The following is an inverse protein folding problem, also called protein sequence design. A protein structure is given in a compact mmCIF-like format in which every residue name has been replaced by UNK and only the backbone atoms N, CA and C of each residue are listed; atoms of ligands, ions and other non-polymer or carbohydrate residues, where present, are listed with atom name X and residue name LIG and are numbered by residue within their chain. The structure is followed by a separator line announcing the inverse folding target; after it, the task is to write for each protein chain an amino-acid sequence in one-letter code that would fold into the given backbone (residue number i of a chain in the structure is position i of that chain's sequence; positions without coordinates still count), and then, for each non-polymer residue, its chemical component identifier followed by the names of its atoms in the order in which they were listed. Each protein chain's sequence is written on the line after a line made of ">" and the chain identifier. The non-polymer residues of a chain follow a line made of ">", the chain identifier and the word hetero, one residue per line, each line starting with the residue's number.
data_IF_201451844123
#
_entry.id   IF_201451844123
#
_cell.length_a   1.000
_cell.length_b   1.000
_cell.length_c   1.000
_cell.angle_alpha   90.00
_cell.angle_beta   90.00
_cell.angle_gamma   90.00
#
_symmetry.space_group_name_H-M   'P 1'
#
loop_
_entity.id
_entity.type
_entity.pdbx_description
1 polymer ?
#
# COMPACT_ATOMS: atom_id res chain seq x y z
N UNK A 1 -16.26 -23.09 -67.67
CA UNK A 1 -16.93 -23.58 -66.73
C UNK A 1 -16.08 -24.44 -65.74
N UNK A 2 -15.97 -23.63 -64.40
CA UNK A 2 -15.90 -24.01 -63.14
C UNK A 2 -14.19 -23.70 -62.79
N UNK A 3 -14.94 -22.59 -61.52
CA UNK A 3 -14.09 -21.95 -60.71
C UNK A 3 -13.81 -22.69 -59.62
N UNK A 4 -12.68 -22.27 -59.30
CA UNK A 4 -12.65 -23.26 -57.79
C UNK A 4 -12.37 -21.94 -56.42
N UNK A 5 -13.37 -22.73 -55.90
CA UNK A 5 -13.73 -21.82 -54.79
C UNK A 5 -12.54 -22.30 -53.41
N UNK A 6 -11.51 -21.50 -53.09
CA UNK A 6 -10.64 -21.34 -52.04
C UNK A 6 -11.31 -21.13 -50.65
N UNK A 7 -11.51 -22.24 -49.94
CA UNK A 7 -12.24 -21.77 -48.63
C UNK A 7 -11.18 -21.26 -47.54
N UNK A 8 -11.10 -19.85 -47.48
CA UNK A 8 -10.02 -20.17 -46.41
C UNK A 8 -10.41 -20.02 -44.90
N UNK A 9 -10.40 -21.02 -44.00
CA UNK A 9 -11.00 -21.25 -42.52
C UNK A 9 -10.26 -20.30 -41.77
N UNK A 10 -10.85 -19.01 -41.21
CA UNK A 10 -10.85 -18.35 -40.10
C UNK A 10 -11.02 -19.14 -39.04
N UNK A 11 -9.58 -19.19 -38.42
CA UNK A 11 -9.35 -19.83 -36.92
C UNK A 11 -9.41 -18.65 -36.27
N UNK A 12 -11.06 -18.42 -35.57
CA UNK A 12 -11.32 -17.55 -34.16
C UNK A 12 -10.55 -17.79 -32.79
N UNK A 13 -9.62 -17.50 -32.59
CA UNK A 13 -8.93 -17.08 -31.32
C UNK A 13 -9.68 -16.81 -30.15
N UNK A 14 -10.21 -17.56 -29.65
CA UNK A 14 -10.97 -17.10 -28.55
C UNK A 14 -10.25 -16.93 -26.95
N UNK A 15 -9.55 -15.62 -27.29
CA UNK A 15 -8.93 -15.20 -25.85
C UNK A 15 -10.23 -15.63 -24.50
N UNK A 16 -10.14 -17.20 -23.65
CA UNK A 16 -10.74 -17.49 -22.89
C UNK A 16 -10.06 -16.39 -21.50
N UNK A 17 -11.11 -15.81 -21.44
CA UNK A 17 -10.23 -14.96 -19.66
C UNK A 17 -11.07 -16.20 -18.86
N UNK A 18 -10.04 -16.40 -18.42
CA UNK A 18 -10.34 -17.52 -17.08
C UNK A 18 -11.38 -16.83 -15.94
N UNK A 19 -12.07 -17.20 -16.13
CA UNK A 19 -13.22 -16.44 -15.02
C UNK A 19 -13.51 -17.18 -13.88
N UNK A 20 -12.74 -16.98 -12.92
CA UNK A 20 -12.34 -17.23 -11.27
C UNK A 20 -14.09 -17.12 -10.88
N UNK A 21 -14.61 -18.51 -11.05
CA UNK A 21 -16.25 -18.53 -10.58
C UNK A 21 -15.88 -19.10 -8.82
N UNK A 22 -15.30 -18.34 -8.69
CA UNK A 22 -15.31 -18.30 -6.85
C UNK A 22 -14.80 -16.97 -6.12
N UNK A 23 -14.94 -16.10 -7.25
CA UNK A 23 -15.15 -14.64 -6.71
C UNK A 23 -16.15 -14.25 -6.06
N UNK A 24 -16.67 -14.05 -5.05
CA UNK A 24 -18.13 -13.20 -4.66
C UNK A 24 -18.14 -11.93 -5.59
N UNK A 25 -19.44 -11.81 -5.63
CA UNK A 25 -18.90 -10.04 -6.53
C UNK A 25 -19.05 -9.01 -5.91
N UNK A 26 -17.92 -8.87 -5.78
CA UNK A 26 -17.40 -7.72 -4.99
C UNK A 26 -17.90 -6.33 -5.79
N UNK A 27 -18.44 -5.15 -4.77
CA UNK A 27 -19.25 -4.18 -5.18
C UNK A 27 -18.57 -3.33 -6.27
N UNK A 28 -16.87 -3.58 -6.01
CA UNK A 28 -16.25 -2.50 -6.93
C UNK A 28 -14.86 -3.36 -7.87
N UNK A 29 -15.82 -3.42 -9.27
CA UNK A 29 -14.55 -3.72 -9.94
C UNK A 29 -13.66 -2.72 -10.67
N UNK A 30 -11.66 -2.78 -10.82
CA UNK A 30 -10.61 -2.18 -11.29
C UNK A 30 -10.06 -2.86 -12.60
N UNK A 31 -10.12 -2.20 -13.62
CA UNK A 31 -9.04 -2.53 -14.37
C UNK A 31 -7.95 -1.58 -14.65
N UNK A 32 -7.15 -1.69 -15.65
CA UNK A 32 -5.98 -1.00 -16.04
C UNK A 32 -5.61 -0.88 -17.24
N UNK A 33 -4.74 0.29 -17.83
CA UNK A 33 -5.16 0.11 -19.55
C UNK A 33 -3.71 0.99 -19.34
N UNK A 34 -2.56 0.81 -20.86
CA UNK A 34 -1.55 2.16 -20.93
C UNK A 34 -2.29 2.98 -21.89
N UNK A 35 -1.94 4.31 -21.73
CA UNK A 35 -2.31 5.68 -22.42
C UNK A 35 -1.46 6.06 -22.91
N UNK A 36 -0.54 6.09 -22.13
CA UNK A 36 0.54 6.68 -22.83
C UNK A 36 2.04 5.98 -22.00
N UNK A 37 3.10 6.27 -22.74
CA UNK A 37 4.46 5.19 -22.27
C UNK A 37 4.53 4.78 -21.04
N UNK A 38 4.30 5.53 -19.68
CA UNK A 38 4.68 4.80 -18.76
C UNK A 38 3.31 4.94 -17.89
N UNK A 39 2.55 6.05 -18.62
CA UNK A 39 0.82 6.13 -18.50
C UNK A 39 -0.64 5.38 -18.49
N UNK A 40 -0.43 5.16 -17.05
CA UNK A 40 -1.58 4.16 -17.14
C UNK A 40 -3.40 4.97 -16.99
N UNK A 41 -4.14 4.39 -16.78
CA UNK A 41 -5.41 4.58 -16.79
C UNK A 41 -6.23 3.28 -16.16
N UNK A 42 -6.77 3.75 -15.02
CA UNK A 42 -7.61 2.51 -14.24
C UNK A 42 -9.16 3.10 -14.63
N UNK A 43 -10.10 1.92 -14.72
CA UNK A 43 -11.29 2.34 -14.48
C UNK A 43 -11.74 1.72 -13.35
N UNK A 44 -12.70 2.37 -12.60
CA UNK A 44 -13.01 1.43 -11.30
C UNK A 44 -14.69 1.58 -11.49
N UNK A 45 -15.16 0.32 -11.34
CA UNK A 45 -16.95 0.14 -11.79
C UNK A 45 -17.61 0.22 -10.65
N UNK A 46 -18.41 0.49 -10.09
CA UNK A 46 -19.46 0.36 -9.27
C UNK A 46 -20.61 -0.61 -9.62
N UNK A 47 -20.24 -1.93 -9.40
CA UNK A 47 -21.13 -3.29 -10.33
C UNK A 47 -21.92 -3.41 -9.14
N UNK A 48 -22.36 -3.06 -7.99
CA UNK A 48 -23.25 -2.93 -7.47
C UNK A 48 -24.45 -2.35 -7.61
N UNK A 49 -25.96 -2.17 -6.72
CA UNK A 49 -27.13 -1.87 -7.21
C UNK A 49 -27.22 -0.23 -6.23
N UNK A 50 -25.93 0.33 -5.51
CA UNK A 50 -26.25 1.29 -4.27
C UNK A 50 -25.33 2.41 -5.07
N UNK A 51 -25.37 3.41 -4.52
CA UNK A 51 -23.91 4.12 -4.34
C UNK A 51 -22.79 3.90 -3.09
N UNK A 52 -21.62 4.51 -3.64
CA UNK A 52 -20.14 4.04 -2.90
C UNK A 52 -19.99 4.72 -2.71
N UNK A 53 -19.47 5.34 -1.61
CA UNK A 53 -17.82 6.65 -1.45
C UNK A 53 -16.85 5.89 -0.79
N UNK A 54 -16.19 6.11 -2.14
CA UNK A 54 -14.80 4.90 -1.79
C UNK A 54 -13.77 6.50 -1.44
N UNK A 55 -12.94 5.95 -0.29
CA UNK A 55 -12.02 6.80 0.10
C UNK A 55 -10.78 6.56 -0.54
N UNK A 56 -10.80 8.17 -1.13
CA UNK A 56 -9.32 8.30 -1.31
C UNK A 56 -8.14 8.15 -1.04
N UNK A 57 -7.39 8.44 0.02
CA UNK A 57 -6.50 8.17 0.99
C UNK A 57 -5.71 6.97 0.51
N UNK A 58 -4.43 6.33 0.40
CA UNK A 58 -4.32 5.18 0.37
C UNK A 58 -4.56 4.61 -1.11
N UNK A 59 -5.35 4.96 -1.86
CA UNK A 59 -6.09 4.12 -3.11
C UNK A 59 -5.64 4.61 -3.90
N UNK A 60 -6.24 3.94 -5.13
CA UNK A 60 -5.66 4.24 -6.74
C UNK A 60 -6.48 5.58 -7.02
N UNK A 61 -7.34 6.28 -6.11
CA UNK A 61 -7.67 7.54 -6.14
C UNK A 61 -7.08 8.54 -5.47
N UNK A 62 -6.02 8.14 -4.35
CA UNK A 62 -5.32 8.93 -4.13
C UNK A 62 -4.26 10.23 -5.00
N UNK A 63 -4.40 11.46 -4.88
CA UNK A 63 -4.10 12.52 -5.59
C UNK A 63 -2.01 12.34 -4.84
N UNK A 64 -1.83 11.83 -4.03
CA UNK A 64 -0.48 11.87 -4.14
C UNK A 64 0.30 10.71 -4.46
N UNK A 65 1.72 10.69 -4.56
CA UNK A 65 2.48 9.28 -5.14
C UNK A 65 2.32 8.20 -3.82
N UNK A 66 1.53 7.81 -3.84
CA UNK A 66 1.31 5.97 -3.52
C UNK A 66 1.15 5.18 -4.84
N UNK A 67 1.44 3.67 -4.51
CA UNK A 67 1.89 2.97 -5.36
C UNK A 67 0.12 2.47 -5.81
N UNK A 68 0.08 2.67 -7.39
CA UNK A 68 -1.16 2.33 -8.01
C UNK A 68 -1.28 1.55 -8.98
N UNK A 69 0.20 0.79 -9.21
CA UNK A 69 0.55 -0.43 -10.01
C UNK A 69 2.06 -0.81 -9.35
N UNK A 70 1.94 -2.42 -9.58
CA UNK A 70 2.89 -3.04 -9.42
C UNK A 70 3.86 -3.49 -11.12
N UNK A 71 5.07 -2.84 -11.22
CA UNK A 71 5.58 -3.36 -12.12
C UNK A 71 6.89 -4.54 -11.79
N UNK A 72 7.17 -5.62 -12.93
CA UNK A 72 7.94 -6.54 -12.94
C UNK A 72 7.96 -7.08 -14.60
N UNK A 73 9.15 -7.30 -14.59
CA UNK A 73 9.83 -8.19 -15.47
C UNK A 73 10.10 -9.79 -15.68
N UNK A 74 9.95 -10.10 -16.39
CA UNK A 74 10.45 -11.93 -16.71
C UNK A 74 11.82 -12.02 -16.50
N UNK A 75 12.50 -13.07 -15.52
CA UNK A 75 13.82 -12.81 -15.90
C UNK A 75 13.91 -13.20 -17.35
N UNK A 76 15.57 -13.55 -18.29
CA UNK A 76 15.69 -14.03 -19.51
C UNK A 76 15.65 -15.39 -19.38
N UNK A 77 15.68 -16.00 -18.21
CA UNK A 77 15.65 -17.60 -18.14
C UNK A 77 14.32 -17.72 -17.36
N UNK A 78 13.10 -17.47 -17.31
CA UNK A 78 11.43 -17.28 -17.54
C UNK A 78 11.31 -18.02 -15.47
N UNK A 79 12.27 -18.15 -15.00
CA UNK A 79 12.29 -18.89 -13.83
C UNK A 79 12.28 -17.64 -12.51
N UNK A 80 12.45 -16.39 -13.08
CA UNK A 80 12.52 -15.73 -11.78
C UNK A 80 11.12 -13.76 -12.58
N UNK A 81 10.94 -13.63 -11.15
CA UNK A 81 9.89 -12.31 -11.72
C UNK A 81 11.10 -11.08 -10.85
N UNK A 82 11.46 -10.35 -11.79
CA UNK A 82 12.39 -9.44 -11.21
C UNK A 82 11.43 -7.90 -11.25
N UNK A 83 10.14 -7.81 -9.69
CA UNK A 83 9.93 -6.34 -9.28
C UNK A 83 10.91 -4.95 -9.21
N UNK A 84 10.29 -4.25 -10.18
CA UNK A 84 10.86 -2.81 -10.18
C UNK A 84 10.18 -2.13 -8.76
N UNK A 85 11.17 -1.37 -7.91
CA UNK A 85 11.06 -1.31 -6.93
C UNK A 85 10.05 0.26 -6.49
N UNK A 86 9.14 0.16 -5.56
CA UNK A 86 8.43 1.79 -5.39
C UNK A 86 9.23 2.86 -4.88
N UNK A 87 8.95 3.73 -5.21
CA UNK A 87 10.12 5.34 -4.43
C UNK A 87 8.91 6.35 -4.07
N UNK A 88 8.07 6.33 -4.11
CA UNK A 88 6.75 6.64 -3.90
C UNK A 88 6.55 6.84 -2.17
N UNK A 89 5.58 7.21 -2.13
CA UNK A 89 5.27 6.76 -0.16
C UNK A 89 3.93 5.77 0.05
N UNK A 90 4.45 5.33 1.29
CA UNK A 90 3.16 4.78 1.74
C UNK A 90 2.43 5.46 3.11
N UNK A 91 1.24 4.93 3.20
CA UNK A 91 0.08 5.77 3.89
C UNK A 91 -0.52 5.30 4.71
N UNK A 92 -0.34 5.48 6.41
CA UNK A 92 -1.42 4.95 6.84
C UNK A 92 -3.19 5.52 7.16
N UNK A 93 -3.87 5.13 6.33
CA UNK A 93 -5.09 6.10 6.82
C UNK A 93 -6.07 5.72 7.76
N UNK A 94 -6.69 7.18 8.11
CA UNK A 94 -7.96 7.10 9.39
C UNK A 94 -9.35 6.30 8.79
N UNK A 95 -9.65 5.55 9.92
CA UNK A 95 -10.95 5.17 9.07
C UNK A 95 -12.29 5.90 10.32
N UNK A 96 -11.87 6.50 10.64
CA UNK A 96 -13.08 7.38 11.23
C UNK A 96 -12.88 9.00 11.22
N UNK A 97 -13.83 9.91 11.38
CA UNK A 97 -14.23 11.40 11.37
C UNK A 97 -13.43 11.73 9.78
N UNK A 98 -13.61 11.04 9.42
CA UNK A 98 -13.40 11.69 8.05
C UNK A 98 -14.31 12.74 7.15
N UNK A 99 -13.49 13.78 6.61
CA UNK A 99 -14.95 15.08 5.93
C UNK A 99 -15.39 14.56 4.92
N UNK A 100 -16.54 15.32 4.13
CA UNK A 100 -16.79 14.23 2.71
C UNK A 100 -16.16 14.86 1.82
N UNK A 101 -14.98 15.94 1.86
CA UNK A 101 -14.00 15.73 1.08
C UNK A 101 -12.97 14.65 0.53
N UNK A 102 -12.83 13.46 1.73
CA UNK A 102 -12.28 12.44 1.48
C UNK A 102 -12.44 11.60 0.56
N UNK A 103 -13.87 11.60 0.22
CA UNK A 103 -14.25 10.39 -0.49
C UNK A 103 -14.57 10.55 -2.22
N UNK A 104 -14.66 9.94 -3.12
CA UNK A 104 -15.17 9.80 -4.00
C UNK A 104 -16.54 8.93 -4.46
N UNK A 105 -17.91 9.95 -4.65
CA UNK A 105 -19.13 8.72 -4.66
C UNK A 105 -18.63 8.45 -6.03
N UNK A 106 -19.45 6.92 -5.83
CA UNK A 106 -19.30 6.21 -7.39
C UNK A 106 -20.76 5.72 -7.21
N UNK A 107 -21.56 6.56 -8.45
CA UNK A 107 -22.99 5.72 -8.26
C UNK A 107 -22.92 4.56 -9.23
N UNK A 108 -24.44 3.84 -8.73
CA UNK A 108 -24.90 2.41 -9.01
C UNK A 108 -24.11 2.27 -10.82
N UNK A 109 -23.44 1.02 -11.11
CA UNK A 109 -23.19 1.53 -12.69
C UNK A 109 -21.97 2.14 -13.42
N UNK A 110 -21.55 3.58 -12.81
CA UNK A 110 -20.92 4.36 -12.66
C UNK A 110 -19.11 3.54 -12.45
N UNK A 111 -19.17 4.40 -13.55
CA UNK A 111 -17.09 4.06 -13.81
C UNK A 111 -16.44 5.81 -13.86
N UNK A 112 -15.66 5.34 -12.65
CA UNK A 112 -14.49 6.72 -12.31
C UNK A 112 -13.11 5.59 -13.32
N UNK A 113 -13.05 6.99 -13.77
CA UNK A 113 -11.45 7.23 -14.31
C UNK A 113 -10.52 7.76 -14.07
N UNK A 114 -9.43 7.25 -13.74
CA UNK A 114 -8.03 7.97 -12.82
C UNK A 114 -6.88 7.68 -14.12
N UNK A 115 -5.86 8.35 -13.73
CA UNK A 115 -4.57 8.71 -14.71
C UNK A 115 -4.03 8.70 -14.52
N UNK A 116 -2.45 8.54 -14.53
CA UNK A 116 -1.68 8.59 -13.58
C UNK A 116 -0.13 8.28 -14.09
N UNK A 117 0.93 8.98 -14.03
CA UNK A 117 2.45 8.48 -14.70
C UNK A 117 3.12 7.17 -13.81
N UNK A 118 2.94 6.14 -14.14
CA UNK A 118 3.97 5.29 -13.49
C UNK A 118 5.22 5.70 -13.22
N UNK A 119 6.04 6.20 -13.95
CA UNK A 119 6.92 6.48 -13.74
C UNK A 119 7.42 7.23 -13.06
N UNK A 120 6.85 8.45 -12.39
CA UNK A 120 7.10 9.11 -11.06
C UNK A 120 7.73 8.26 -10.26
N UNK A 121 7.05 6.95 -9.83
CA UNK A 121 7.15 6.35 -8.66
C UNK A 121 7.97 5.18 -8.52
N UNK A 122 8.27 4.83 -9.66
CA UNK A 122 8.74 3.26 -10.40
C UNK A 122 9.93 3.73 -11.16
N UNK A 123 11.13 3.54 -10.94
CA UNK A 123 12.23 3.72 -12.28
C UNK A 123 12.40 3.06 -13.11
N UNK A 124 11.48 3.25 -14.74
CA UNK A 124 11.23 2.11 -15.46
C UNK A 124 12.41 2.66 -16.64
N UNK A 125 13.87 3.31 -16.54
CA UNK A 125 14.54 3.64 -17.39
C UNK A 125 15.37 2.79 -18.09
N UNK A 126 14.89 0.77 -18.01
CA UNK A 126 15.27 0.37 -18.67
C UNK A 126 15.20 -0.02 -19.46
N UNK A 127 13.60 0.65 -19.67
CA UNK A 127 12.55 0.13 -20.77
C UNK A 127 12.63 -1.28 -20.94
N UNK A 128 11.85 -1.29 -22.06
CA UNK A 128 11.15 -3.00 -22.81
C UNK A 128 10.13 -3.32 -22.32
N UNK A 129 9.85 -4.42 -21.89
CA UNK A 129 8.35 -5.31 -21.81
C UNK A 129 8.06 -5.64 -20.03
N UNK A 130 7.25 -5.17 -19.59
CA UNK A 130 6.58 -5.35 -18.51
C UNK A 130 5.58 -5.90 -18.37
N UNK A 131 5.22 -6.81 -16.80
CA UNK A 131 4.12 -7.11 -16.58
C UNK A 131 3.45 -6.05 -15.60
N UNK A 132 2.48 -5.47 -15.81
CA UNK A 132 2.10 -4.51 -14.71
C UNK A 132 0.41 -5.06 -14.27
N UNK A 133 0.85 -4.96 -12.90
CA UNK A 133 -0.84 -5.57 -12.26
C UNK A 133 -1.04 -3.75 -11.40
N UNK A 134 -2.30 -4.03 -11.03
CA UNK A 134 -2.67 -2.55 -10.26
C UNK A 134 -3.61 -4.19 -8.98
N UNK A 135 -3.08 -3.91 -7.74
CA UNK A 135 -3.94 -4.86 -7.08
C UNK A 135 -3.64 -3.83 -4.96
N UNK A 136 -4.75 -3.94 -4.34
CA UNK A 136 -4.57 -3.04 -3.35
C UNK A 136 -6.12 -3.31 -2.80
N UNK A 137 -6.42 -1.99 -2.04
CA UNK A 137 -7.88 -2.50 -1.42
C UNK A 137 -8.88 -1.05 -1.41
N UNK A 138 -9.73 -0.85 -1.72
CA UNK A 138 -10.73 -0.10 -1.98
C UNK A 138 -11.78 0.08 -0.87
N UNK A 139 -11.36 0.96 0.16
CA UNK A 139 -12.45 1.21 1.45
C UNK A 139 -13.24 2.11 1.32
N UNK A 140 -14.88 1.50 1.23
CA UNK A 140 -16.11 2.35 1.11
C UNK A 140 -16.81 2.85 2.50
N UNK A 141 -17.42 3.67 2.43
CA UNK A 141 -19.09 3.83 3.32
C UNK A 141 -19.92 3.93 2.53
N UNK A 142 -21.36 3.62 3.11
CA UNK A 142 -22.51 3.74 2.48
C UNK A 142 -22.80 5.15 2.14
N UNK A 143 -23.77 5.29 1.01
CA UNK A 143 -24.11 6.26 0.99
C UNK A 143 -24.63 7.42 2.12
N UNK A 144 -24.75 8.96 2.20
CA UNK A 144 -24.84 9.60 3.41
C UNK A 144 -24.09 9.60 4.51
N UNK A 145 -23.00 8.60 4.20
CA UNK A 145 -21.83 8.16 5.57
C UNK A 145 -20.30 8.81 4.98
N UNK A 146 -19.77 8.65 6.29
CA UNK A 146 -18.40 9.10 6.07
C UNK A 146 -17.69 7.74 6.76
N UNK A 147 -18.26 7.24 7.70
CA UNK A 147 -18.10 5.79 8.87
C UNK A 147 -17.69 4.61 7.56
N UNK A 148 -16.59 4.16 7.64
CA UNK A 148 -16.15 3.12 6.99
C UNK A 148 -16.90 1.88 7.00
N UNK A 149 -17.29 1.65 6.25
CA UNK A 149 -18.88 0.37 6.04
C UNK A 149 -17.72 -1.21 5.91
N UNK A 150 -16.73 -1.30 4.50
CA UNK A 150 -16.25 -2.35 4.00
C UNK A 150 -15.10 -1.48 3.64
N UNK A 151 -14.69 -2.70 2.92
CA UNK A 151 -13.34 -2.65 1.86
C UNK A 151 -13.41 -3.57 0.78
N UNK A 152 -12.70 -3.29 -0.66
CA UNK A 152 -12.90 -4.33 -1.58
C UNK A 152 -11.25 -4.54 -1.87
N UNK A 153 -10.78 -5.84 -1.90
CA UNK A 153 -9.19 -6.14 -2.05
C UNK A 153 -9.56 -6.35 -3.69
N UNK A 154 -8.96 -5.84 -4.52
CA UNK A 154 -8.72 -5.65 -5.87
C UNK A 154 -8.01 -6.97 -6.72
N UNK A 155 -7.66 -6.68 -7.76
CA UNK A 155 -6.62 -7.33 -8.40
C UNK A 155 -7.37 -7.05 -9.91
N UNK A 156 -6.25 -6.37 -11.00
CA UNK A 156 -7.03 -5.21 -12.02
C UNK A 156 -6.16 -6.98 -13.09
N UNK A 157 -5.85 -8.15 -12.66
CA UNK A 157 -5.09 -8.88 -13.47
C UNK A 157 -3.84 -8.38 -14.33
N UNK A 158 -3.07 -9.16 -15.15
CA UNK A 158 -1.73 -8.98 -15.85
C UNK A 158 -2.06 -7.83 -17.00
N UNK A 159 -1.99 -6.74 -17.12
CA UNK A 159 -1.67 -5.75 -18.12
C UNK A 159 -0.05 -5.88 -18.94
N UNK A 160 0.30 -5.96 -19.99
CA UNK A 160 1.63 -6.40 -20.67
C UNK A 160 1.64 -5.55 -21.53
N UNK A 161 2.95 -4.52 -21.11
CA UNK A 161 2.95 -3.08 -22.08
C UNK A 161 4.63 -3.00 -22.30
N UNK A 162 5.15 -2.25 -23.14
CA UNK A 162 6.57 -1.80 -24.00
C UNK A 162 6.43 -0.36 -22.85
N UNK A 163 7.41 0.04 -22.43
CA UNK A 163 7.71 1.21 -21.74
C UNK A 163 9.10 1.81 -22.80
N UNK A 164 9.19 2.91 -23.61
CA UNK A 164 10.45 3.67 -23.34
C UNK A 164 11.41 4.45 -22.68
N UNK A 165 12.14 3.48 -22.11
CA UNK A 165 12.81 3.61 -20.96
C UNK A 165 13.55 5.25 -20.69
N UNK A 166 13.87 6.32 -22.10
CA UNK A 166 14.16 6.88 -21.94
C UNK A 166 13.63 8.48 -21.91
N UNK A 167 12.02 8.00 -22.04
CA UNK A 167 10.93 9.27 -21.98
C UNK A 167 10.55 8.72 -20.68
N UNK A 168 10.26 7.68 -19.62
CA UNK A 168 10.06 7.13 -18.63
C UNK A 168 11.35 7.89 -17.61
N UNK A 169 12.60 7.69 -17.76
CA UNK A 169 13.71 8.29 -17.33
C UNK A 169 13.35 9.83 -16.98
N UNK A 170 13.42 10.65 -18.10
CA UNK A 170 12.69 12.06 -18.26
C UNK A 170 11.13 12.27 -16.82
N UNK A 171 10.97 11.49 -17.23
CA UNK A 171 9.43 11.88 -16.10
C UNK A 171 10.04 11.36 -14.58
N UNK A 172 10.37 10.09 -14.06
CA UNK A 172 11.20 9.60 -13.28
C UNK A 172 12.10 11.07 -12.71
N UNK A 173 12.71 12.09 -13.32
CA UNK A 173 14.07 12.75 -12.78
C UNK A 173 13.23 13.91 -12.45
N UNK A 174 12.47 14.50 -13.69
CA UNK A 174 11.56 15.39 -13.68
C UNK A 174 10.39 15.77 -11.73
N UNK A 175 10.35 14.29 -12.07
CA UNK A 175 8.82 13.89 -10.68
C UNK A 175 10.12 14.64 -9.32
N UNK A 176 11.01 13.80 -9.30
CA UNK A 176 11.94 13.60 -8.29
C UNK A 176 12.59 15.18 -7.92
N UNK A 177 13.00 15.67 -9.14
CA UNK A 177 13.62 17.12 -8.82
C UNK A 177 12.50 18.20 -8.44
N UNK A 178 11.31 17.62 -8.62
CA UNK A 178 10.14 18.28 -8.62
C UNK A 178 9.80 18.49 -6.61
N UNK A 179 10.09 17.56 -6.28
CA UNK A 179 10.08 16.97 -5.12
C UNK A 179 10.92 17.53 -3.81
N UNK A 180 12.49 17.17 -4.66
CA UNK A 180 13.39 18.18 -3.84
C UNK A 180 13.28 19.60 -3.78
N UNK A 181 12.79 20.21 -5.03
CA UNK A 181 12.17 21.55 -5.09
C UNK A 181 11.23 22.30 -3.54
N UNK A 182 10.32 21.23 -3.66
CA UNK A 182 10.00 21.03 -2.42
C UNK A 182 10.41 21.24 -1.05
N UNK A 183 11.38 20.35 -0.70
CA UNK A 183 12.10 19.77 0.64
C UNK A 183 13.06 21.29 0.89
N UNK A 184 12.56 22.38 0.66
CA UNK A 184 14.07 23.41 1.39
C UNK A 184 13.15 24.25 2.43
N UNK A 185 12.97 23.48 3.54
CA UNK A 185 12.78 23.93 4.96
C UNK A 185 13.88 22.90 6.27
N UNK A 186 14.73 24.20 6.51
CA UNK A 186 15.46 23.57 8.14
C UNK A 186 14.21 23.93 8.78
N UNK A 187 13.11 22.96 9.72
CA UNK A 187 12.16 22.80 10.36
C UNK A 187 13.46 21.85 11.92
N UNK A 188 12.59 22.53 12.86
CA UNK A 188 12.47 22.05 14.22
C UNK A 188 11.35 21.90 14.59
N UNK A 189 10.58 20.72 13.79
CA UNK A 189 9.45 20.34 13.64
C UNK A 189 8.48 19.04 14.51
N UNK A 190 9.06 18.70 15.28
CA UNK A 190 8.48 18.01 16.79
C UNK A 190 9.07 19.01 17.99
N UNK A 191 8.13 19.88 18.04
CA UNK A 191 8.45 20.70 19.56
C UNK A 191 7.37 20.62 19.87
N UNK A 192 7.13 20.90 21.36
CA UNK A 192 6.43 21.19 22.61
C UNK A 192 5.74 19.72 22.76
N UNK A 193 4.59 19.70 22.85
CA UNK A 193 3.47 18.35 23.26
C UNK A 193 3.60 17.08 21.60
N UNK A 194 3.90 17.91 20.60
CA UNK A 194 4.27 16.66 19.40
C UNK A 194 5.39 15.95 19.57
N UNK A 195 6.32 16.88 20.04
CA UNK A 195 7.39 15.90 20.64
C UNK A 195 7.71 15.01 21.53
N UNK A 196 6.65 15.53 23.00
CA UNK A 196 7.15 14.68 23.61
C UNK A 196 5.65 13.27 23.74
N UNK A 197 4.64 13.59 22.68
CA UNK A 197 3.65 12.42 22.60
C UNK A 197 4.38 11.88 21.29
N UNK A 198 5.03 12.08 20.37
CA UNK A 198 5.80 11.28 19.64
C UNK A 198 7.02 10.47 20.67
N UNK A 199 7.92 10.93 20.99
CA UNK A 199 8.78 10.18 21.83
C UNK A 199 8.39 9.14 22.70
N UNK A 200 7.52 9.57 23.59
CA UNK A 200 6.57 8.63 23.93
C UNK A 200 6.29 7.42 23.37
N UNK A 201 5.34 8.21 22.26
CA UNK A 201 5.21 7.03 20.78
C UNK A 201 6.01 5.70 20.71
N UNK A 202 6.91 6.31 20.42
CA UNK A 202 8.64 5.61 20.13
C UNK A 202 8.71 4.76 20.59
N UNK A 203 9.23 4.93 22.40
CA UNK A 203 9.30 4.34 23.23
C UNK A 203 8.49 3.16 23.36
N UNK A 204 7.09 3.44 23.47
CA UNK A 204 6.58 2.01 23.23
C UNK A 204 6.18 1.23 22.02
N UNK A 205 6.56 2.02 20.73
CA UNK A 205 6.59 1.28 19.70
C UNK A 205 7.91 -0.30 19.75
N UNK A 206 8.61 0.57 20.04
CA UNK A 206 10.02 -0.06 20.46
C UNK A 206 9.97 -1.36 21.40
N UNK A 207 9.38 -1.07 22.20
CA UNK A 207 8.81 -2.31 23.02
C UNK A 207 7.96 -3.55 22.56
N UNK A 208 6.16 -2.63 21.67
CA UNK A 208 5.63 -3.42 20.83
C UNK A 208 6.67 -5.11 19.61
N UNK A 209 7.57 -3.90 18.82
CA UNK A 209 8.14 -4.61 18.13
C UNK A 209 9.02 -5.66 18.85
N UNK A 210 9.67 -4.77 19.66
CA UNK A 210 10.58 -6.12 20.63
C UNK A 210 9.85 -7.34 20.77
N UNK A 211 8.59 -7.38 21.45
CA UNK A 211 7.79 -8.39 21.66
C UNK A 211 7.54 -8.87 21.05
N UNK A 212 6.63 -8.55 20.07
CA UNK A 212 6.35 -9.07 18.57
C UNK A 212 7.61 -10.27 18.32
N UNK A 213 9.06 -9.48 17.96
CA UNK A 213 9.90 -10.36 17.81
C UNK A 213 10.09 -11.45 18.42
N UNK A 214 10.22 -11.56 20.20
CA UNK A 214 10.37 -12.84 20.83
C UNK A 214 9.22 -13.62 20.69
N UNK A 215 7.80 -13.17 20.34
CA UNK A 215 6.52 -13.88 20.14
C UNK A 215 6.65 -14.42 18.72
N UNK A 216 7.56 -14.21 18.13
CA UNK A 216 7.37 -14.80 16.83
C UNK A 216 8.58 -15.78 16.57
N UNK A 217 9.64 -15.45 16.97
CA UNK A 217 10.39 -16.59 17.45
C UNK A 217 10.11 -17.74 17.98
N UNK A 218 8.83 -17.54 19.12
CA UNK A 218 8.06 -18.41 19.63
C UNK A 218 6.91 -18.95 19.15
N UNK A 219 6.91 -18.94 18.01
CA UNK A 219 5.74 -19.22 17.28
C UNK A 219 4.24 -18.53 17.72
N UNK A 220 4.21 -17.74 18.81
CA UNK A 220 2.95 -17.26 18.78
C UNK A 220 2.48 -16.53 17.97
N UNK A 221 1.08 -16.99 18.06
CA UNK A 221 -0.17 -16.31 16.96
C UNK A 221 0.55 -16.26 15.27
N UNK A 222 1.16 -16.79 14.80
CA UNK A 222 1.91 -16.55 13.80
C UNK A 222 0.60 -16.55 12.64
N UNK A 223 -0.07 -17.91 13.01
CA UNK A 223 -1.12 -18.84 12.40
C UNK A 223 -2.14 -17.16 12.15
N UNK A 224 -2.66 -16.61 13.01
CA UNK A 224 -3.87 -15.48 12.70
C UNK A 224 -3.28 -14.61 12.07
N UNK A 225 -2.22 -14.18 12.42
CA UNK A 225 -1.67 -12.72 11.36
C UNK A 225 -1.56 -13.10 10.08
N UNK A 226 -0.08 -13.92 9.75
CA UNK A 226 0.56 -14.70 8.84
C UNK A 226 0.36 -15.91 8.26
N UNK A 227 -0.72 -16.37 8.73
CA UNK A 227 -1.27 -17.77 7.97
C UNK A 227 -0.32 -19.17 8.00
N UNK A 228 0.46 -18.84 8.71
CA UNK A 228 1.89 -19.62 8.37
C UNK A 228 2.48 -19.71 9.79
N UNK A 229 2.90 -20.72 10.20
CA UNK A 229 3.89 -21.38 11.36
C UNK A 229 5.27 -21.70 11.35
N UNK A 230 5.51 -21.49 9.96
CA UNK A 230 6.88 -22.43 9.11
C UNK A 230 7.81 -21.59 10.40
N UNK A 231 9.17 -22.68 9.85
CA UNK A 231 10.02 -21.74 9.91
C UNK A 231 10.50 -20.76 9.32
N UNK A 232 10.42 -20.67 7.96
CA UNK A 232 10.71 -19.35 7.24
C UNK A 232 9.57 -18.06 7.62
N UNK A 233 8.10 -18.72 7.58
CA UNK A 233 7.67 -17.19 8.03
C UNK A 233 7.94 -16.98 9.71
N UNK A 234 8.63 -17.91 10.57
CA UNK A 234 9.11 -17.04 11.86
C UNK A 234 10.08 -15.90 11.75
N UNK A 235 10.92 -17.11 10.86
CA UNK A 235 12.64 -16.27 10.86
C UNK A 235 12.53 -14.56 9.94
N UNK A 236 11.65 -14.38 8.84
CA UNK A 236 11.07 -14.01 8.21
C UNK A 236 10.49 -12.09 9.85
N UNK A 237 9.44 -12.86 10.34
CA UNK A 237 8.72 -12.08 10.95
C UNK A 237 9.45 -11.41 11.88
N UNK A 238 10.35 -12.77 12.74
CA UNK A 238 11.12 -12.07 13.58
C UNK A 238 12.14 -11.17 13.35
N UNK A 239 12.55 -11.22 11.89
CA UNK A 239 13.91 -10.92 11.24
C UNK A 239 12.75 -9.32 11.14
N UNK A 240 11.89 -9.04 10.93
CA UNK A 240 11.55 -7.24 10.33
C UNK A 240 11.12 -6.71 11.75
N UNK A 241 10.97 -7.90 12.51
CA UNK A 241 10.27 -6.77 13.75
C UNK A 241 11.55 -6.36 14.78
N UNK A 242 12.83 -7.27 14.84
CA UNK A 242 13.99 -6.85 15.27
C UNK A 242 15.03 -5.32 14.75
N UNK A 243 14.40 -5.75 13.40
CA UNK A 243 14.85 -4.09 12.55
C UNK A 243 14.05 -3.09 12.70
N UNK A 244 12.54 -3.28 13.17
CA UNK A 244 12.06 -2.28 13.67
C UNK A 244 12.35 -2.05 15.04
N UNK A 245 12.31 -2.68 15.43
CA UNK A 245 12.82 -2.27 17.43
C UNK A 245 14.18 -1.43 17.12
N UNK A 246 15.37 -1.97 16.25
CA UNK A 246 16.04 -0.85 16.09
C UNK A 246 16.20 -0.18 15.71
N UNK A 247 15.31 0.65 14.63
CA UNK A 247 14.96 1.67 14.01
C UNK A 247 14.21 2.66 15.08
N UNK A 248 13.01 2.00 15.59
CA UNK A 248 12.20 3.01 16.19
C UNK A 248 13.26 3.39 18.24
N UNK A 249 13.97 2.19 18.25
CA UNK A 249 14.59 2.56 19.21
C UNK A 249 15.89 3.82 19.39
N UNK A 250 16.11 4.16 18.50
CA UNK A 250 17.40 4.65 18.20
C UNK A 250 16.34 6.38 18.07
N UNK A 251 17.12 7.34 18.18
CA UNK A 251 16.85 8.80 17.44
C UNK A 251 17.77 9.52 17.17
N UNK A 252 18.86 9.19 16.67
CA UNK A 252 20.36 9.44 16.07
C UNK A 252 20.76 8.60 14.64
N UNK A 253 19.67 7.97 14.41
CA UNK A 253 19.89 6.70 13.59
C UNK A 253 19.21 6.00 12.65
N UNK A 254 19.52 5.80 11.42
CA UNK A 254 18.47 5.27 10.64
C UNK A 254 17.16 6.30 9.90
N UNK A 255 16.30 5.86 9.18
CA UNK A 255 15.57 6.65 8.99
C UNK A 255 14.81 7.71 9.83
N UNK A 256 14.69 8.87 9.04
CA UNK A 256 14.55 10.31 10.10
C UNK A 256 12.41 9.85 10.41
N UNK A 257 12.45 10.52 11.62
CA UNK A 257 11.11 10.82 11.67
C UNK A 257 10.61 12.33 11.87
N UNK A 258 9.99 12.70 11.27
CA UNK A 258 9.14 14.40 10.98
C UNK A 258 7.82 14.68 12.00
N UNK A 259 7.45 15.46 12.31
CA UNK A 259 6.48 15.86 12.74
C UNK A 259 5.89 17.40 12.07
N UNK A 260 7.10 17.53 10.83
CA UNK A 260 6.17 18.42 9.92
C UNK A 260 6.22 17.49 8.41
N UNK A 261 5.01 18.12 7.76
CA UNK A 261 4.88 17.21 6.46
C UNK A 261 5.83 17.82 5.00
N UNK A 262 6.78 17.25 5.10
CA UNK A 262 8.47 17.29 4.46
C UNK A 262 7.94 16.92 2.87
N UNK A 263 7.27 16.29 3.31
CA UNK A 263 6.47 15.72 1.86
C UNK A 263 5.34 16.68 1.01
N UNK A 264 4.72 17.07 1.74
CA UNK A 264 3.47 17.67 1.67
C UNK A 264 2.28 16.38 0.53
N UNK A 265 2.55 15.74 1.82
CA UNK A 265 1.54 14.34 1.44
C UNK A 265 0.56 14.50 2.70
N UNK A 266 0.41 14.81 3.54
CA UNK A 266 -0.41 15.06 4.89
C UNK A 266 -2.15 15.43 4.46
N UNK A 267 -2.72 14.55 4.01
CA UNK A 267 -4.12 15.15 3.48
C UNK A 267 -5.15 14.75 4.19
N UNK A 268 -7.05 14.84 3.44
CA UNK A 268 -7.64 14.46 4.54
C UNK A 268 -7.88 12.76 4.79
N UNK A 269 -7.32 12.27 6.01
CA UNK A 269 -7.52 10.94 6.55
C UNK A 269 -6.10 10.58 6.17
N UNK A 270 -5.06 11.05 5.63
CA UNK A 270 -3.58 10.57 6.11
C UNK A 270 -3.13 10.67 7.62
N UNK A 271 -2.72 10.08 8.25
CA UNK A 271 -1.93 9.18 10.13
C UNK A 271 -0.92 9.91 9.93
N UNK A 272 0.04 8.82 9.13
CA UNK A 272 1.46 9.25 8.85
C UNK A 272 1.90 8.68 7.36
N UNK A 273 2.91 8.62 6.92
CA UNK A 273 3.55 8.11 5.85
C UNK A 273 4.93 7.86 5.84
N UNK A 274 5.06 6.91 5.19
CA UNK A 274 7.08 6.75 4.84
C UNK A 274 6.76 6.55 3.39
N UNK A 275 8.21 7.14 3.23
CA UNK A 275 9.05 7.27 2.17
C UNK A 275 10.21 5.91 1.75
N UNK A 276 10.04 4.84 1.39
CA UNK A 276 10.54 3.88 1.45
C UNK A 276 12.17 3.99 0.15
N UNK A 277 13.15 3.55 0.20
CA UNK A 277 14.07 3.70 -0.46
C UNK A 277 15.55 4.35 0.07
N UNK A 278 16.77 4.28 -0.48
CA UNK A 278 17.85 5.40 0.00
C UNK A 278 18.00 6.63 0.62
N UNK A 279 17.61 6.69 1.91
CA UNK A 279 17.26 7.83 2.94
C UNK A 279 15.77 7.56 2.95
N UNK A 280 14.95 6.85 3.29
CA UNK A 280 13.67 6.66 3.76
C UNK A 280 13.41 7.21 4.93
N UNK A 281 12.07 7.60 5.41
CA UNK A 281 11.87 8.42 6.19
C UNK A 281 10.17 8.39 6.58
N UNK A 282 10.15 8.90 7.80
CA UNK A 282 8.47 8.50 8.36
C UNK A 282 7.95 9.90 8.70
N UNK A 283 6.93 10.46 8.91
CA UNK A 283 6.26 11.70 8.84
C UNK A 283 4.96 11.04 9.72
N UNK A 284 4.62 11.58 10.69
CA UNK A 284 3.02 11.96 11.15
C UNK A 284 2.44 12.60 11.23
N UNK A 285 1.29 12.43 10.89
CA UNK A 285 0.27 14.00 9.97
C UNK A 285 -0.35 14.25 11.88
N UNK A 286 -0.87 15.54 11.18
CA UNK A 286 -1.96 15.93 12.57
C UNK A 286 -3.18 14.92 12.98
N UNK A 287 -3.39 14.17 12.47
CA UNK A 287 -4.35 12.81 12.56
C UNK A 287 -4.15 11.70 13.40
N UNK A 288 -2.85 11.77 13.52
CA UNK A 288 -1.71 10.46 14.65
C UNK A 288 -2.00 11.12 15.74
N UNK A 289 -1.82 12.82 15.82
CA UNK A 289 -1.99 12.89 17.42
C UNK A 289 -3.93 12.90 17.71
N UNK A 290 -4.44 12.62 17.20
CA UNK A 290 -6.13 11.80 17.76
C UNK A 290 -5.54 10.57 18.13
N UNK A 291 -4.88 9.76 17.78
CA UNK A 291 -4.74 8.45 18.06
C UNK A 291 -4.47 8.36 20.04
N UNK A 292 -4.95 7.60 20.48
CA UNK A 292 -4.34 6.91 21.73
C UNK A 292 -3.00 6.86 21.92
N UNK A 293 -2.24 7.45 22.78
CA UNK A 293 -0.53 7.22 23.57
C UNK A 293 -0.43 5.76 23.53
N UNK A 294 -1.66 4.71 23.85
CA UNK A 294 -1.50 3.62 23.70
C UNK A 294 -3.14 2.77 24.15
N UNK A 295 -3.37 2.27 23.64
CA UNK A 295 -4.91 1.09 24.40
C UNK A 295 -4.05 -0.48 24.77
N UNK A 296 -4.96 -0.80 25.64
CA UNK A 296 -5.09 -2.25 25.66
C UNK A 296 -6.73 -2.69 25.53
N UNK A 297 -7.83 -2.04 24.38
CA UNK A 297 -8.24 -2.60 23.44
C UNK A 297 -7.97 -3.77 22.37
N UNK A 298 -8.27 -4.68 22.13
CA UNK A 298 -7.88 -5.57 20.94
C UNK A 298 -8.55 -5.07 19.63
N UNK A 299 -7.23 -5.33 18.73
CA UNK A 299 -7.26 -4.37 17.50
C UNK A 299 -7.59 -3.22 17.45
N UNK A 300 -7.22 -2.44 18.39
CA UNK A 300 -7.60 -0.77 18.21
C UNK A 300 -6.69 -0.22 17.52
N UNK A 301 -6.55 1.09 16.93
CA UNK A 301 -5.23 1.56 16.72
C UNK A 301 -4.50 2.61 17.57
N UNK A 302 -3.32 2.38 17.90
CA UNK A 302 -2.66 3.35 18.77
C UNK A 302 -1.80 3.91 18.00
N UNK A 303 -1.02 5.04 18.75
CA UNK A 303 0.49 5.60 18.22
C UNK A 303 1.37 4.72 17.58
N UNK A 304 1.69 3.75 19.10
CA UNK A 304 2.91 2.58 18.37
C UNK A 304 2.40 1.99 17.85
N UNK A 305 1.42 1.71 17.30
CA UNK A 305 0.92 0.73 16.23
C UNK A 305 0.88 1.34 14.88
N UNK A 306 0.89 2.43 14.47
CA UNK A 306 1.33 3.31 12.99
C UNK A 306 2.90 3.32 13.12
N UNK A 307 3.56 3.80 14.29
CA UNK A 307 5.03 3.39 14.16
C UNK A 307 5.39 2.61 13.79
N UNK A 308 4.57 1.40 13.68
CA UNK A 308 5.18 -0.21 13.99
C UNK A 308 4.62 0.02 12.51
N UNK A 309 3.70 0.07 11.61
CA UNK A 309 3.19 0.27 10.33
C UNK A 309 3.73 0.60 9.61
N UNK A 310 4.37 1.93 10.24
CA UNK A 310 5.26 3.10 9.18
C UNK A 310 6.60 2.44 8.97
N UNK A 311 7.59 1.70 9.93
CA UNK A 311 8.39 1.33 10.43
C UNK A 311 8.94 0.28 9.01
N UNK A 312 8.06 -0.48 8.70
CA UNK A 312 7.74 -1.75 7.99
C UNK A 312 8.02 -1.39 6.72
N UNK A 313 7.23 -0.18 5.91
CA UNK A 313 7.51 -0.08 4.34
C UNK A 313 8.86 0.55 4.38
N UNK A 314 9.51 0.95 5.16
CA UNK A 314 10.93 0.92 5.27
C UNK A 314 12.12 -0.21 4.60
N UNK A 315 12.92 0.07 3.46
CA UNK A 315 13.64 -0.95 2.94
C UNK A 315 14.43 -1.53 3.83
N UNK A 316 14.82 -0.91 4.47
CA UNK A 316 16.27 -1.55 5.34
C UNK A 316 15.19 -2.56 6.41
N UNK A 317 14.18 -1.98 6.68
CA UNK A 317 13.31 -2.63 7.50
C UNK A 317 12.47 -4.03 6.88
N UNK A 318 11.40 -3.59 6.23
CA UNK A 318 10.87 -5.15 5.66
C UNK A 318 10.37 -4.96 3.86
N UNK A 319 10.27 -3.24 3.80
CA UNK A 319 9.68 -3.20 2.48
C UNK A 319 8.44 -3.47 2.16
N UNK A 320 7.69 -3.54 3.21
CA UNK A 320 6.25 -4.29 3.34
C UNK A 320 5.14 -3.04 2.17
N UNK A 321 4.20 -3.37 1.74
CA UNK A 321 3.24 -2.58 0.98
C UNK A 321 1.79 -2.77 2.18
N UNK A 322 1.32 -1.91 1.58
CA UNK A 322 -0.07 -1.40 1.60
C UNK A 322 -1.58 -2.55 1.02
N UNK A 323 -0.96 -3.30 1.29
CA UNK A 323 -2.19 -4.33 0.61
C UNK A 323 -3.50 -3.86 1.38
N UNK A 324 -3.91 -3.71 2.69
CA UNK A 324 -4.99 -3.36 2.87
C UNK A 324 -4.96 -2.72 4.43
N UNK A 325 -6.15 -2.78 5.02
CA UNK A 325 -6.29 -2.37 6.39
C UNK A 325 -7.18 -2.54 7.46
N UNK A 326 -7.11 -2.84 8.57
CA UNK A 326 -7.72 -3.67 9.48
C UNK A 326 -7.90 -5.05 9.97
N UNK A 327 -8.36 -5.44 10.41
CA UNK A 327 -8.54 -7.06 10.94
C UNK A 327 -9.01 -8.04 10.17
N UNK A 328 -10.74 -7.31 10.24
CA UNK A 328 -11.67 -7.77 9.69
C UNK A 328 -11.84 -7.81 7.92
N UNK A 329 -11.96 -8.62 7.39
CA UNK A 329 -12.08 -8.11 5.60
C UNK A 329 -10.61 -8.30 5.37
N UNK A 330 -9.01 -7.66 5.74
CA UNK A 330 -7.94 -7.65 5.40
C UNK A 330 -7.31 -8.70 5.67
N UNK A 331 -6.55 -8.01 6.93
CA UNK A 331 -5.20 -9.09 8.09
C UNK A 331 -5.89 -10.64 8.14
N UNK A 332 -7.21 -10.79 8.59
CA UNK A 332 -8.05 -12.34 8.58
C UNK A 332 -7.96 -12.89 7.31
N UNK A 333 -8.15 -12.32 6.41
CA UNK A 333 -8.39 -13.21 4.86
C UNK A 333 -7.30 -13.31 3.83
N UNK A 334 -6.22 -12.25 3.87
CA UNK A 334 -4.94 -12.44 3.57
C UNK A 334 -4.11 -13.88 3.55
N UNK A 335 -3.80 -14.17 2.20
CA UNK A 335 -2.72 -15.26 2.11
C UNK A 335 -1.23 -14.91 2.85
N UNK A 336 -0.58 -16.17 3.23
CA UNK A 336 0.96 -15.89 3.84
C UNK A 336 1.91 -15.10 2.85
N UNK A 337 1.82 -14.77 1.72
CA UNK A 337 2.34 -14.00 0.97
C UNK A 337 2.45 -12.34 1.24
N UNK A 338 0.42 -12.18 1.33
CA UNK A 338 0.32 -10.93 1.33
C UNK A 338 0.18 -10.50 2.79
N UNK A 339 0.44 -11.21 3.56
CA UNK A 339 0.54 -10.99 5.27
C UNK A 339 1.53 -10.45 5.50
N UNK A 340 2.43 -11.05 5.05
CA UNK A 340 4.35 -11.12 5.04
C UNK A 340 4.46 -9.97 4.09
N UNK A 341 4.17 -9.15 3.57
CA UNK A 341 4.02 -7.97 2.69
C UNK A 341 3.36 -7.42 2.64
N UNK A 342 2.21 -6.99 3.90
CA UNK A 342 1.40 -6.18 4.44
C UNK A 342 1.47 -5.63 6.17
N UNK A 343 1.87 -4.35 5.77
CA UNK A 343 2.54 -3.38 7.24
C UNK A 343 1.69 -3.69 8.19
N UNK A 344 0.21 -3.81 8.08
CA UNK A 344 -1.18 -3.49 9.05
C UNK A 344 -0.80 -5.23 9.64
N UNK A 345 -0.43 -5.98 9.33
CA UNK A 345 -0.41 -7.02 9.92
C UNK A 345 0.83 -7.07 10.99
N UNK A 346 1.81 -6.71 10.50
CA UNK A 346 2.69 -6.18 11.55
C UNK A 346 2.30 -5.55 12.66
N UNK A 347 1.85 -4.50 12.03
CA UNK A 347 0.89 -3.97 13.62
C UNK A 347 -0.30 -4.16 14.45
N UNK A 348 -1.25 -5.09 13.31
CA UNK A 348 -1.91 -5.75 14.17
C UNK A 348 -1.10 -7.24 15.12
N UNK A 349 -0.10 -7.65 14.32
CA UNK A 349 0.14 -8.69 15.37
C UNK A 349 1.02 -8.14 16.41
N UNK A 350 1.58 -6.94 16.35
CA UNK A 350 2.70 -6.61 17.36
C UNK A 350 1.48 -5.85 18.76
N UNK A 351 0.41 -5.67 18.67
CA UNK A 351 -0.51 -5.11 18.90
C UNK A 351 -0.96 -6.38 19.66
N UNK A 352 -1.45 -6.95 18.92
CA UNK A 352 -2.19 -8.29 19.53
C UNK A 352 -1.58 -9.02 20.62
N UNK A 353 -0.10 -9.35 20.53
CA UNK A 353 0.82 -9.12 21.47
C UNK A 353 0.72 -8.91 22.44
N UNK A 354 1.32 -7.49 22.88
CA UNK A 354 0.79 -6.66 23.62
C UNK A 354 -0.09 -6.61 24.86
N UNK A 355 -1.50 -6.55 23.81
CA UNK A 355 -2.95 -6.70 24.20
C UNK A 355 -3.55 -7.94 24.68
N UNK A 356 -2.67 -9.32 24.46
CA UNK A 356 -2.95 -10.34 24.32
C UNK A 356 -4.43 -11.05 23.42
N UNK A 357 -4.62 -10.17 22.53
CA UNK A 357 -5.79 -11.09 21.63
C UNK A 357 -5.39 -11.42 20.61
#
# INVERSE_FOLDING_TARGET
>A
MKAATVVSCLAALANGAAVNLGRRAEPLDVKIEQVGNSELKASITNTGSTPLRVLKAGSILDGSPVEKAQFSTSSVDGTGVSKVAFTGVRVYVHDADLPDSAFQTIEAGEVVKVQWDAAQVHDLSSGGDFNISSTGSLRYAEEGSNKIAGQVVFDSGVLQATVDGTQAASVHAAFHESLNAKRVTIQSDCTGTKKTAVTAALSKAKTYATNAQTAANAGTRLQQYFKSTTSSTKTTVAGIFGKAATLLGSTSSGAGLYCTDVGNFCSDGVVAYAQPGSGGYIVVCDYFFQFPASTTSCRATDQPYVLVHESTHLTEVGGTDDVCYGYEGCVDSLSTSQALNNADSFAMYSQGIQTNC
#
